data_IF_098065144348
#
_entry.id   IF_098065144348
#
_cell.length_a   1.000
_cell.length_b   1.000
_cell.length_c   1.000
_cell.angle_alpha   90.00
_cell.angle_beta   90.00
_cell.angle_gamma   90.00
#
_symmetry.space_group_name_H-M   'P 1'
#
loop_
_entity.id
_entity.type
_entity.pdbx_description
1 polymer ?
#
# COMPACT_ATOMS: atom_id res chain seq x y z
N UNK A 1 39.65 9.50 -12.34
CA UNK A 1 38.42 8.84 -11.30
C UNK A 1 37.69 9.55 -10.68
N UNK A 2 38.10 10.51 -10.12
CA UNK A 2 37.42 11.40 -9.28
C UNK A 2 35.88 11.69 -10.15
N UNK A 3 35.87 12.31 -11.04
CA UNK A 3 34.88 13.10 -11.35
C UNK A 3 33.36 11.96 -11.69
N UNK A 4 33.59 10.80 -11.74
CA UNK A 4 32.25 10.05 -12.12
C UNK A 4 31.50 9.38 -10.46
N UNK A 5 32.92 9.69 -9.50
CA UNK A 5 32.45 9.79 -7.81
C UNK A 5 31.52 10.95 -7.66
N UNK A 6 32.13 11.97 -8.27
CA UNK A 6 31.56 13.49 -8.04
C UNK A 6 30.23 13.39 -8.88
N UNK A 7 30.24 12.76 -9.98
CA UNK A 7 28.59 13.03 -10.64
C UNK A 7 27.78 11.98 -9.92
N UNK A 8 28.44 10.79 -9.93
CA UNK A 8 27.21 9.81 -8.93
C UNK A 8 26.99 10.29 -7.51
N UNK A 9 27.64 11.28 -6.82
CA UNK A 9 27.13 11.68 -5.50
C UNK A 9 26.30 12.84 -5.78
N UNK A 10 26.57 13.28 -6.71
CA UNK A 10 25.63 14.74 -7.52
C UNK A 10 24.14 14.02 -7.68
N UNK A 11 24.08 13.09 -8.51
CA UNK A 11 22.48 12.62 -9.08
C UNK A 11 22.04 11.80 -7.71
N UNK A 12 22.78 11.20 -6.62
CA UNK A 12 22.43 10.54 -5.85
C UNK A 12 21.77 11.48 -4.58
N UNK A 13 22.59 12.88 -4.40
CA UNK A 13 22.36 13.82 -3.65
C UNK A 13 21.03 14.63 -3.98
N UNK A 14 20.88 14.79 -5.15
CA UNK A 14 19.90 15.51 -5.79
C UNK A 14 18.32 14.52 -6.17
N UNK A 15 18.99 13.63 -6.13
CA UNK A 15 17.49 12.24 -6.07
C UNK A 15 17.15 11.80 -4.10
N UNK A 16 18.14 11.71 -3.84
CA UNK A 16 17.73 11.51 -2.44
C UNK A 16 17.01 13.29 -1.65
N UNK A 17 17.37 14.14 -2.05
CA UNK A 17 17.02 15.07 -1.86
C UNK A 17 15.45 15.30 -2.24
N UNK A 18 15.08 14.85 -3.42
CA UNK A 18 13.53 15.07 -4.01
C UNK A 18 12.71 13.92 -3.15
N UNK A 19 13.26 12.82 -3.20
CA UNK A 19 12.11 11.77 -2.70
C UNK A 19 12.18 11.22 -0.97
N UNK A 20 13.20 11.74 -0.09
CA UNK A 20 13.52 12.07 0.92
C UNK A 20 13.11 13.40 1.81
N UNK A 21 13.54 14.12 1.36
CA UNK A 21 14.14 15.61 2.04
C UNK A 21 12.41 16.38 1.70
N UNK A 22 12.02 16.27 0.52
CA UNK A 22 11.37 17.36 0.28
C UNK A 22 9.70 17.07 1.05
N UNK A 23 9.80 15.58 1.16
CA UNK A 23 8.37 14.97 1.73
C UNK A 23 8.32 15.31 3.28
N UNK A 24 9.59 15.17 3.77
CA UNK A 24 10.14 14.80 5.21
C UNK A 24 9.76 16.21 5.97
N UNK A 25 10.18 17.60 5.10
CA UNK A 25 10.14 19.10 5.37
C UNK A 25 8.54 19.72 5.33
N UNK A 26 7.49 19.00 4.33
CA UNK A 26 6.73 19.40 4.56
C UNK A 26 5.73 18.89 5.61
N UNK A 27 6.50 17.58 6.06
CA UNK A 27 5.66 16.89 7.40
C UNK A 27 6.04 17.58 8.42
N UNK A 28 7.50 17.98 8.40
CA UNK A 28 7.87 18.82 9.59
C UNK A 28 7.55 20.24 9.99
N UNK A 29 7.29 20.84 8.51
CA UNK A 29 6.55 21.84 8.63
C UNK A 29 5.16 22.01 8.71
N UNK A 30 4.29 21.04 8.55
CA UNK A 30 3.16 20.61 8.77
C UNK A 30 2.63 20.27 10.25
N UNK A 31 3.71 19.27 10.84
CA UNK A 31 3.89 19.41 12.52
C UNK A 31 3.90 20.62 12.99
N UNK A 32 5.00 21.22 12.76
CA UNK A 32 5.34 22.79 13.44
C UNK A 32 4.06 23.57 13.38
N UNK A 33 3.15 23.60 12.22
CA UNK A 33 2.14 24.58 11.81
C UNK A 33 1.05 23.85 12.61
N UNK A 34 0.64 22.28 13.07
CA UNK A 34 -0.13 21.95 13.85
C UNK A 34 0.31 21.97 15.61
N UNK A 35 1.60 22.28 15.28
CA UNK A 35 1.96 22.12 17.24
C UNK A 35 1.32 23.82 17.61
N UNK A 36 1.80 24.85 16.58
CA UNK A 36 1.85 26.50 16.54
C UNK A 36 -0.08 26.46 16.64
N UNK A 37 -0.96 25.92 16.16
CA UNK A 37 -2.21 26.38 15.68
C UNK A 37 -3.03 25.31 17.38
N UNK A 38 -2.38 24.04 17.52
CA UNK A 38 -2.78 23.08 18.65
C UNK A 38 -4.64 22.64 17.99
N UNK A 39 -5.24 21.80 18.87
CA UNK A 39 -6.37 21.35 18.70
C UNK A 39 -7.24 21.66 18.97
N UNK A 40 -7.47 23.23 19.59
CA UNK A 40 -8.39 24.25 20.24
C UNK A 40 -8.89 25.51 18.72
N UNK A 41 -7.74 25.76 18.63
CA UNK A 41 -7.67 27.11 17.47
C UNK A 41 -7.00 26.35 16.00
N UNK A 42 -7.72 25.85 15.64
CA UNK A 42 -7.29 25.19 14.00
C UNK A 42 -7.90 26.50 13.20
N UNK A 43 -8.91 27.38 13.45
CA UNK A 43 -9.20 27.99 12.59
C UNK A 43 -8.49 29.77 12.36
N UNK A 44 -7.42 29.71 13.32
CA UNK A 44 -6.53 31.29 14.16
C UNK A 44 -5.45 31.28 12.38
N UNK A 45 -5.40 31.19 11.70
CA UNK A 45 -4.62 31.11 10.07
C UNK A 45 -3.87 32.45 10.25
N UNK A 46 -4.84 33.06 10.33
CA UNK A 46 -4.10 34.54 10.41
C UNK A 46 -2.89 34.82 11.01
N UNK A 47 -2.63 34.38 12.09
CA UNK A 47 -1.62 34.85 13.02
C UNK A 47 -0.21 33.69 12.80
N UNK A 48 -0.46 32.56 12.07
CA UNK A 48 0.59 32.14 11.97
C UNK A 48 2.00 32.83 11.18
N UNK A 49 1.75 33.67 10.37
CA UNK A 49 3.45 34.24 9.41
C UNK A 49 4.10 34.70 10.98
N UNK A 50 3.30 35.77 11.69
CA UNK A 50 4.07 36.46 13.15
C UNK A 50 4.62 35.44 13.70
N UNK A 51 3.74 34.22 14.50
CA UNK A 51 4.28 33.44 14.97
C UNK A 51 5.47 32.45 14.59
N UNK A 52 5.35 32.28 13.33
CA UNK A 52 7.03 31.46 12.40
C UNK A 52 7.83 32.44 12.48
N UNK A 53 7.59 33.78 11.79
CA UNK A 53 8.91 34.35 11.74
C UNK A 53 9.43 34.90 13.31
N UNK A 54 8.86 34.91 14.57
CA UNK A 54 9.29 35.55 15.64
C UNK A 54 10.01 33.84 15.96
N UNK A 55 9.76 32.81 15.78
CA UNK A 55 10.29 31.56 15.99
C UNK A 55 11.70 31.47 15.32
N UNK A 56 11.94 31.91 13.73
CA UNK A 56 12.48 31.85 12.54
C UNK A 56 13.67 32.90 13.31
N UNK A 57 13.50 34.16 14.01
CA UNK A 57 14.34 34.99 14.14
C UNK A 57 14.96 34.46 15.38
N UNK A 58 14.46 34.22 16.47
CA UNK A 58 15.33 33.18 17.72
C UNK A 58 16.60 32.03 17.23
N UNK A 59 15.75 31.65 16.09
CA UNK A 59 16.76 30.89 15.75
C UNK A 59 17.97 31.11 14.70
N UNK A 60 17.94 32.39 14.37
CA UNK A 60 18.31 32.96 13.31
C UNK A 60 19.09 34.53 13.92
N UNK A 61 19.27 34.27 15.01
CA UNK A 61 19.74 35.49 15.74
C UNK A 61 21.09 35.71 15.04
N UNK A 62 21.96 37.24 14.62
CA UNK A 62 22.96 37.44 13.81
C UNK A 62 23.91 37.23 14.96
N UNK A 63 23.89 37.05 16.23
CA UNK A 63 24.90 36.48 17.24
C UNK A 63 25.33 35.43 17.28
N UNK A 64 24.38 34.11 16.73
CA UNK A 64 24.84 32.60 16.39
C UNK A 64 25.49 32.15 15.72
N UNK A 65 26.94 31.49 16.25
CA UNK A 65 28.05 31.23 15.40
C UNK A 65 27.74 30.21 14.23
N UNK A 66 28.15 30.49 12.93
CA UNK A 66 27.60 30.17 11.62
C UNK A 66 27.92 28.12 12.26
N UNK A 67 28.98 27.27 12.96
CA UNK A 67 28.57 26.45 13.19
C UNK A 67 27.29 25.84 13.87
N UNK A 68 26.32 26.79 14.56
CA UNK A 68 25.41 26.44 15.06
C UNK A 68 24.32 26.33 14.32
N UNK A 69 24.11 27.25 13.05
CA UNK A 69 23.47 27.10 12.04
C UNK A 69 23.69 25.92 11.39
N UNK A 70 24.43 25.71 11.15
CA UNK A 70 24.83 24.15 10.14
C UNK A 70 24.37 22.78 10.80
N UNK A 71 24.90 23.16 12.16
CA UNK A 71 24.51 22.20 12.83
C UNK A 71 22.88 21.51 13.01
N UNK A 72 21.80 23.01 13.27
CA UNK A 72 20.69 23.11 12.61
C UNK A 72 19.84 22.37 12.15
N UNK A 73 20.62 22.96 10.98
CA UNK A 73 20.40 22.33 9.34
C UNK A 73 21.13 20.81 9.19
N UNK A 74 21.57 20.36 9.50
CA UNK A 74 21.65 18.81 9.69
C UNK A 74 20.87 18.19 10.24
N UNK A 75 20.89 18.75 11.50
CA UNK A 75 19.51 18.28 12.31
C UNK A 75 18.19 18.33 11.61
N UNK A 76 17.76 19.16 10.90
CA UNK A 76 16.53 19.04 9.96
C UNK A 76 16.44 18.34 9.40
N UNK A 77 17.62 18.55 8.66
CA UNK A 77 17.88 17.30 7.35
C UNK A 77 17.87 16.01 8.01
N UNK A 78 18.42 15.66 8.91
CA UNK A 78 18.31 14.34 9.54
C UNK A 78 16.51 13.92 10.13
N UNK A 79 16.31 14.65 10.43
CA UNK A 79 14.60 14.67 10.99
C UNK A 79 13.75 14.29 9.88
N UNK A 80 14.08 14.99 8.66
CA UNK A 80 13.66 15.10 7.55
C UNK A 80 13.43 13.91 6.39
N UNK A 81 14.51 13.35 6.42
CA UNK A 81 15.11 11.60 6.25
C UNK A 81 14.64 10.67 6.97
N UNK A 82 14.24 11.12 8.43
CA UNK A 82 13.47 10.00 9.14
C UNK A 82 11.99 9.92 8.87
N UNK A 83 11.51 10.84 8.91
CA UNK A 83 10.05 11.23 8.37
C UNK A 83 9.74 10.60 6.98
N UNK A 84 11.05 10.35 5.82
CA UNK A 84 10.72 10.05 5.07
C UNK A 84 10.82 8.77 4.71
N UNK A 85 11.82 7.76 5.60
CA UNK A 85 12.11 6.34 6.15
C UNK A 85 10.99 5.83 6.80
N UNK A 86 10.32 6.86 8.01
CA UNK A 86 9.40 6.17 8.42
C UNK A 86 8.14 6.43 7.46
N UNK A 87 7.63 7.31 6.38
CA UNK A 87 6.78 6.62 5.31
C UNK A 87 6.74 5.97 5.09
N UNK A 88 8.11 5.61 3.84
CA UNK A 88 8.29 4.57 3.64
C UNK A 88 8.43 3.22 4.00
N UNK A 89 8.60 3.16 5.30
CA UNK A 89 8.57 2.08 6.03
C UNK A 89 7.09 1.79 6.45
N UNK A 90 6.19 2.59 6.52
CA UNK A 90 4.35 2.25 6.94
C UNK A 90 4.20 1.79 5.61
N UNK A 91 4.81 2.67 4.49
CA UNK A 91 3.95 2.17 3.29
C UNK A 91 3.87 0.52 2.50
N UNK A 92 5.36 0.37 3.49
CA UNK A 92 5.96 -1.06 3.48
C UNK A 92 4.84 -2.06 4.45
N UNK A 93 4.91 -1.69 5.62
CA UNK A 93 4.04 -2.34 6.44
C UNK A 93 2.77 -2.44 5.94
N UNK A 94 1.75 -1.28 5.19
CA UNK A 94 0.90 -1.19 4.68
C UNK A 94 0.74 -2.19 3.96
N UNK A 95 1.77 -2.01 2.64
CA UNK A 95 1.66 -3.01 1.52
C UNK A 95 1.57 -4.59 2.15
N UNK A 96 2.41 -5.19 3.37
CA UNK A 96 2.43 -6.00 3.99
C UNK A 96 1.09 -6.72 4.54
N UNK A 97 0.29 -5.50 4.97
CA UNK A 97 -0.97 -6.19 5.30
C UNK A 97 -2.09 -5.96 4.45
N UNK A 98 -1.92 -5.54 3.31
CA UNK A 98 -2.36 -5.24 2.17
C UNK A 98 -2.51 -6.95 1.28
N UNK A 99 -1.26 -7.56 1.09
CA UNK A 99 -1.14 -8.58 0.64
C UNK A 99 -1.39 -10.08 1.39
N UNK A 100 -0.83 -9.38 2.63
CA UNK A 100 -0.44 -10.40 3.70
C UNK A 100 -0.34 -11.67 3.62
N UNK A 101 1.10 -11.96 2.62
CA UNK A 101 1.16 -13.21 2.17
C UNK A 101 1.36 -14.42 3.67
N UNK A 102 1.97 -13.95 4.40
CA UNK A 102 1.97 -14.78 5.66
C UNK A 102 1.73 -14.54 7.30
N UNK A 103 0.21 -13.96 6.96
CA UNK A 103 -0.44 -13.37 8.20
C UNK A 103 -0.05 -14.68 9.13
N UNK A 104 -0.15 -15.74 9.20
CA UNK A 104 0.37 -16.83 10.17
C UNK A 104 1.46 -16.71 11.02
N UNK A 105 2.68 -16.27 10.24
CA UNK A 105 3.75 -15.97 11.25
C UNK A 105 4.01 -14.74 12.09
N UNK A 106 2.59 -13.54 12.14
CA UNK A 106 2.76 -12.49 12.48
C UNK A 106 2.57 -12.57 14.23
N UNK A 107 2.86 -12.27 14.41
CA UNK A 107 2.89 -11.68 16.22
C UNK A 107 1.43 -11.84 16.78
N UNK A 108 1.26 -12.65 17.90
CA UNK A 108 -0.13 -13.00 18.48
C UNK A 108 -1.18 -12.21 18.54
N UNK A 109 -0.77 -10.71 18.43
CA UNK A 109 -1.49 -9.95 18.54
C UNK A 109 -1.96 -9.15 17.69
N UNK A 110 -1.69 -8.95 16.43
CA UNK A 110 -1.99 -8.86 15.34
C UNK A 110 -2.75 -10.07 14.70
N UNK A 111 -2.35 -11.16 14.49
CA UNK A 111 -3.05 -12.47 14.26
C UNK A 111 -4.59 -12.46 14.93
N UNK A 112 -4.80 -12.47 15.85
CA UNK A 112 -6.18 -12.73 15.84
C UNK A 112 -7.26 -11.77 15.47
N UNK A 113 -7.16 -10.24 15.17
CA UNK A 113 -8.13 -9.66 14.51
C UNK A 113 -8.02 -9.95 13.01
N UNK A 114 -6.95 -10.34 12.70
CA UNK A 114 -6.65 -10.80 10.95
C UNK A 114 -7.08 -12.01 10.71
N UNK A 115 -7.12 -13.22 12.01
CA UNK A 115 -7.97 -14.33 11.68
C UNK A 115 -9.22 -14.13 11.64
N UNK A 116 -9.86 -13.38 12.95
CA UNK A 116 -11.09 -13.18 12.99
C UNK A 116 -11.63 -12.51 11.50
N UNK A 117 -11.05 -11.87 11.20
CA UNK A 117 -11.37 -10.82 9.57
C UNK A 117 -11.55 -12.04 8.37
N UNK A 118 -10.62 -12.69 8.34
CA UNK A 118 -10.27 -13.78 7.52
C UNK A 118 -10.93 -14.94 7.30
N UNK A 119 -11.55 -15.53 8.59
CA UNK A 119 -12.71 -16.53 8.77
C UNK A 119 -14.31 -15.77 8.62
N UNK A 120 -14.41 -14.19 9.08
CA UNK A 120 -15.79 -13.59 8.33
C UNK A 120 -15.91 -13.64 7.22
N UNK A 121 -14.61 -13.24 6.57
CA UNK A 121 -14.60 -13.64 5.35
C UNK A 121 -15.18 -14.72 4.55
N UNK A 122 -14.67 -15.73 4.66
CA UNK A 122 -14.75 -17.36 4.07
C UNK A 122 -16.05 -17.43 4.97
N UNK A 123 -16.16 -17.25 6.20
CA UNK A 123 -18.06 -17.62 5.94
C UNK A 123 -19.05 -17.02 5.33
N UNK A 124 -18.53 -15.33 4.81
CA UNK A 124 -19.46 -14.66 3.99
C UNK A 124 -19.22 -15.37 2.39
N UNK A 125 -18.27 -16.04 1.73
CA UNK A 125 -17.75 -16.69 0.88
C UNK A 125 -18.31 -18.08 0.77
N UNK A 126 -18.34 -18.96 1.91
CA UNK A 126 -19.19 -19.79 1.96
C UNK A 126 -20.94 -19.46 2.07
N UNK A 127 -21.37 -18.72 1.98
CA UNK A 127 -22.50 -18.31 2.33
C UNK A 127 -22.76 -17.86 0.86
N UNK A 128 -22.72 -17.20 0.10
CA UNK A 128 -22.79 -16.95 -1.28
C UNK A 128 -22.42 -18.04 -2.41
N UNK A 129 -21.29 -18.89 -1.56
CA UNK A 129 -21.46 -20.25 -2.81
C UNK A 129 -22.44 -20.89 -2.34
N UNK A 130 -23.28 -21.02 -1.40
CA UNK A 130 -24.23 -21.64 -1.73
C UNK A 130 -25.47 -21.44 -1.92
N UNK A 131 -25.55 -19.87 -2.01
CA UNK A 131 -26.58 -19.43 -2.57
C UNK A 131 -26.36 -19.53 -3.92
N UNK A 132 -25.53 -19.06 -4.66
CA UNK A 132 -24.66 -19.81 -6.03
C UNK A 132 -25.22 -21.21 -6.36
N UNK A 133 -24.83 -21.99 -6.04
CA UNK A 133 -25.14 -23.30 -5.67
C UNK A 133 -26.74 -23.96 -5.79
N UNK A 134 -27.43 -23.20 -5.13
CA UNK A 134 -28.84 -23.38 -4.91
C UNK A 134 -29.47 -22.60 -5.86
N UNK A 135 -29.35 -21.59 -6.62
CA UNK A 135 -29.53 -20.69 -8.15
C UNK A 135 -29.29 -21.52 -9.30
N UNK A 136 -28.07 -22.27 -9.07
CA UNK A 136 -27.59 -23.20 -10.43
C UNK A 136 -28.29 -24.65 -10.42
N UNK A 137 -28.63 -25.39 -9.53
CA UNK A 137 -29.33 -26.09 -9.36
C UNK A 137 -30.60 -26.15 -9.68
N UNK A 138 -31.39 -24.91 -9.00
CA UNK A 138 -32.88 -24.53 -9.43
C UNK A 138 -32.91 -24.15 -11.44
N UNK A 139 -32.16 -23.34 -11.86
CA UNK A 139 -32.17 -23.06 -12.96
C UNK A 139 -31.91 -24.60 -13.77
N UNK A 140 -30.99 -26.03 -13.57
CA UNK A 140 -30.84 -26.95 -14.04
C UNK A 140 -32.02 -27.40 -14.14
N UNK A 141 -32.95 -27.26 -12.67
CA UNK A 141 -34.05 -28.28 -12.85
C UNK A 141 -35.77 -27.83 -13.52
N UNK A 142 -35.53 -26.33 -13.84
CA UNK A 142 -36.77 -25.30 -14.52
C UNK A 142 -35.94 -25.77 -16.09
N UNK A 143 -34.72 -26.15 -16.91
CA UNK A 143 -34.33 -26.31 -17.48
C UNK A 143 -34.68 -27.92 -18.10
N UNK A 144 -34.85 -28.14 -17.26
CA UNK A 144 -34.72 -29.82 -17.66
C UNK A 144 -36.60 -30.05 -17.65
N UNK A 145 -37.38 -29.31 -17.21
CA UNK A 145 -38.48 -29.25 -17.24
C UNK A 145 -39.02 -28.54 -18.40
N UNK A 146 -38.51 -27.64 -19.09
CA UNK A 146 -38.97 -27.22 -20.18
C UNK A 146 -39.23 -25.49 -19.89
N UNK A 147 -39.24 -25.01 -18.74
CA UNK A 147 -39.28 -23.66 -18.57
C UNK A 147 -38.65 -22.56 -18.95
N UNK A 148 -39.17 -21.26 -19.73
CA UNK A 148 -37.89 -20.28 -20.41
C UNK A 148 -37.53 -19.61 -18.97
N UNK A 149 -35.89 -18.85 -19.66
CA UNK A 149 -34.76 -18.89 -19.28
C UNK A 149 -34.62 -17.82 -18.18
N UNK A 150 -36.15 -17.59 -17.09
CA UNK A 150 -36.12 -16.22 -16.32
C UNK A 150 -34.37 -16.49 -15.57
N UNK A 151 -34.30 -17.90 -15.35
CA UNK A 151 -33.06 -17.77 -14.58
C UNK A 151 -31.61 -18.06 -14.98
N UNK A 152 -31.23 -17.86 -15.95
CA UNK A 152 -29.88 -17.05 -16.50
C UNK A 152 -29.40 -15.73 -15.63
N UNK A 153 -30.12 -14.90 -15.23
CA UNK A 153 -29.71 -13.92 -15.46
C UNK A 153 -29.69 -13.89 -13.57
N UNK A 154 -30.07 -14.33 -13.16
CA UNK A 154 -30.41 -15.00 -12.11
C UNK A 154 -28.45 -15.70 -11.06
N UNK A 155 -28.49 -16.34 -11.89
CA UNK A 155 -27.51 -17.59 -11.83
C UNK A 155 -25.96 -16.50 -12.22
N UNK A 156 -26.13 -15.50 -13.15
CA UNK A 156 -25.21 -14.43 -13.12
C UNK A 156 -24.76 -13.31 -12.28
N UNK A 157 -25.97 -13.22 -11.79
CA UNK A 157 -26.10 -12.01 -10.43
C UNK A 157 -25.48 -12.41 -9.31
N UNK A 158 -25.82 -14.20 -8.87
CA UNK A 158 -25.62 -14.89 -8.09
C UNK A 158 -23.68 -14.87 -7.95
N UNK A 159 -23.48 -15.31 -9.29
CA UNK A 159 -21.87 -15.62 -9.60
C UNK A 159 -21.03 -14.02 -9.47
N UNK A 160 -21.87 -13.14 -9.51
CA UNK A 160 -21.26 -11.51 -9.63
C UNK A 160 -20.94 -11.48 -7.96
N UNK A 161 -22.41 -11.16 -7.34
CA UNK A 161 -22.45 -11.43 -5.86
C UNK A 161 -21.31 -12.19 -5.13
N UNK A 162 -20.70 -13.82 -5.48
CA UNK A 162 -19.82 -14.32 -4.91
C UNK A 162 -18.23 -13.70 -5.47
N UNK A 163 -18.09 -13.33 -6.65
CA UNK A 163 -17.20 -12.45 -6.93
C UNK A 163 -16.23 -11.47 -6.74
N UNK A 164 -17.31 -10.57 -5.91
CA UNK A 164 -17.20 -9.26 -5.46
C UNK A 164 -16.68 -9.69 -4.07
N UNK A 165 -16.59 -10.86 -3.26
CA UNK A 165 -16.15 -11.50 -2.09
C UNK A 165 -14.77 -11.73 -2.60
N UNK A 166 -14.50 -12.44 -3.20
CA UNK A 166 -12.97 -13.12 -3.74
C UNK A 166 -13.37 -13.91 -5.01
N UNK A 167 -12.42 -13.62 -6.22
CA UNK A 167 -12.36 -14.91 -6.96
C UNK A 167 -12.26 -16.44 -6.80
N UNK A 168 -11.70 -16.77 -5.53
CA UNK A 168 -11.52 -18.12 -5.05
C UNK A 168 -11.69 -18.24 -3.46
N UNK A 169 -11.50 -18.84 -2.52
CA UNK A 169 -11.57 -19.46 -1.15
C UNK A 169 -11.32 -18.34 -0.48
N UNK A 170 -11.20 -17.49 0.35
CA UNK A 170 -10.39 -16.50 1.04
C UNK A 170 -9.64 -17.12 1.98
N UNK A 171 -8.25 -16.62 1.54
CA UNK A 171 -7.64 -17.26 2.69
C UNK A 171 -7.05 -16.08 2.90
N UNK A 172 -6.73 -14.62 2.72
CA UNK A 172 -6.10 -13.45 2.95
C UNK A 172 -7.06 -12.14 4.08
N UNK A 173 -6.76 -11.57 4.45
CA UNK A 173 -7.67 -10.73 5.36
C UNK A 173 -8.13 -9.39 4.48
N UNK A 174 -7.67 -9.25 2.99
CA UNK A 174 -8.37 -8.41 1.84
C UNK A 174 -8.37 -9.15 0.95
N UNK A 175 -8.92 -8.02 0.13
CA UNK A 175 -9.14 -8.69 -1.33
C UNK A 175 -7.98 -8.44 -2.47
N UNK A 176 -7.81 -7.60 -1.88
CA UNK A 176 -6.28 -7.79 -2.75
C UNK A 176 -5.36 -9.42 -2.55
N UNK A 177 -4.82 -9.47 -1.35
CA UNK A 177 -4.24 -10.41 -1.31
C UNK A 177 -4.90 -11.57 -2.11
N UNK A 178 -6.28 -11.93 -2.01
CA UNK A 178 -6.90 -12.90 -2.04
C UNK A 178 -6.98 -13.17 -3.58
N UNK A 179 -6.98 -11.53 -4.26
CA UNK A 179 -6.72 -11.89 -6.06
C UNK A 179 -5.57 -12.63 -6.29
N UNK A 180 -4.41 -11.68 -5.56
CA UNK A 180 -2.88 -12.23 -5.42
C UNK A 180 -2.98 -13.83 -5.69
N UNK A 181 -3.31 -14.75 -4.37
CA UNK A 181 -3.34 -15.89 -4.04
C UNK A 181 -4.42 -16.80 -5.03
N UNK A 182 -5.27 -16.14 -5.72
CA UNK A 182 -6.39 -16.61 -6.44
C UNK A 182 -5.19 -17.64 -7.96
N UNK A 183 -4.23 -16.27 -8.38
CA UNK A 183 -3.77 -16.12 -9.57
C UNK A 183 -2.78 -17.32 -9.82
N UNK A 184 -2.04 -17.08 -8.30
CA UNK A 184 -0.96 -18.39 -7.62
C UNK A 184 -1.94 -19.88 -7.40
N UNK A 185 -2.50 -20.16 -7.39
CA UNK A 185 -3.69 -21.31 -6.98
C UNK A 185 -4.39 -21.80 -8.36
N UNK A 186 -4.68 -20.77 -9.33
CA UNK A 186 -5.13 -21.34 -10.63
C UNK A 186 -3.54 -21.37 -11.49
N UNK A 187 -2.58 -20.69 -11.33
CA UNK A 187 -1.37 -21.36 -11.51
C UNK A 187 -1.25 -22.83 -11.37
N UNK A 188 -1.14 -22.90 -10.18
CA UNK A 188 -0.54 -24.51 -9.18
C UNK A 188 -1.79 -25.82 -9.95
N UNK A 189 -2.97 -24.91 -9.74
CA UNK A 189 -4.29 -25.89 -10.20
C UNK A 189 -4.21 -26.56 -11.68
N UNK A 190 -3.87 -25.49 -12.81
CA UNK A 190 -3.48 -25.51 -14.02
C UNK A 190 -2.63 -26.13 -15.16
N UNK A 191 -1.24 -25.75 -14.10
CA UNK A 191 -0.26 -26.22 -14.57
C UNK A 191 0.58 -26.68 -13.76
N UNK A 192 0.37 -27.47 -12.27
CA UNK A 192 1.45 -27.61 -10.99
C UNK A 192 2.97 -26.57 -10.81
N UNK A 193 2.73 -25.26 -11.62
CA UNK A 193 3.79 -24.40 -11.32
C UNK A 193 3.62 -23.58 -9.90
N UNK A 194 4.64 -23.66 -9.37
CA UNK A 194 4.80 -23.03 -7.90
C UNK A 194 5.38 -21.69 -7.96
N UNK A 195 4.57 -20.45 -8.45
CA UNK A 195 4.91 -19.12 -8.96
C UNK A 195 5.85 -18.44 -8.16
N UNK A 196 6.49 -18.62 -6.89
CA UNK A 196 7.64 -18.49 -6.40
C UNK A 196 9.25 -19.21 -6.90
N UNK A 197 8.84 -20.35 -7.46
CA UNK A 197 10.00 -21.12 -7.73
C UNK A 197 10.61 -20.56 -9.27
N UNK A 198 9.15 -20.64 -9.78
CA UNK A 198 9.58 -20.21 -11.58
C UNK A 198 9.43 -18.82 -11.78
N UNK A 199 9.32 -17.94 -10.94
CA UNK A 199 9.13 -16.47 -11.42
C UNK A 199 10.58 -16.02 -11.59
N UNK A 200 11.65 -16.25 -10.68
CA UNK A 200 13.39 -15.63 -11.13
C UNK A 200 13.86 -16.05 -12.64
N UNK A 201 12.86 -17.50 -13.31
CA UNK A 201 13.51 -17.76 -14.38
C UNK A 201 12.46 -17.21 -15.19
N UNK A 202 11.58 -16.66 -15.01
CA UNK A 202 10.20 -16.56 -16.42
C UNK A 202 11.09 -15.02 -16.34
N UNK A 203 10.89 -14.10 -15.25
CA UNK A 203 11.80 -12.53 -15.51
C UNK A 203 12.96 -12.49 -16.43
N UNK A 204 13.81 -13.46 -16.96
CA UNK A 204 14.47 -13.79 -17.79
C UNK A 204 14.63 -13.98 -19.32
N UNK A 205 13.10 -14.42 -19.80
CA UNK A 205 12.33 -14.98 -20.73
C UNK A 205 11.55 -13.41 -21.27
N UNK A 206 10.93 -12.72 -19.87
CA UNK A 206 10.02 -12.10 -19.91
C UNK A 206 10.25 -10.87 -20.64
N UNK A 207 10.03 -10.07 -22.22
CA UNK A 207 10.33 -9.14 -22.93
C UNK A 207 10.55 -7.75 -21.72
N UNK A 208 11.35 -6.89 -22.51
CA UNK A 208 12.02 -5.91 -22.12
C UNK A 208 10.28 -4.42 -21.48
N UNK A 209 9.54 -4.96 -22.38
CA UNK A 209 8.42 -4.08 -22.52
C UNK A 209 7.63 -4.38 -21.19
N UNK A 210 7.52 -5.48 -21.19
CA UNK A 210 6.44 -6.17 -20.01
C UNK A 210 7.20 -5.95 -18.58
N UNK A 211 8.80 -5.97 -18.88
CA UNK A 211 9.37 -6.27 -17.10
C UNK A 211 9.14 -4.68 -16.77
N UNK A 212 9.06 -3.39 -17.40
CA UNK A 212 8.97 -2.17 -17.79
C UNK A 212 7.58 -2.21 -16.82
N UNK A 213 6.76 -2.55 -17.81
CA UNK A 213 4.96 -2.39 -17.22
C UNK A 213 5.03 -3.26 -15.81
N UNK A 214 5.16 -4.19 -15.45
CA UNK A 214 5.38 -5.08 -14.11
C UNK A 214 6.08 -4.30 -13.52
N UNK A 215 7.48 -3.59 -13.62
CA UNK A 215 8.06 -2.41 -12.12
C UNK A 215 7.58 -1.23 -12.31
N UNK A 216 6.79 -0.49 -13.24
CA UNK A 216 6.48 0.50 -13.12
C UNK A 216 4.62 0.48 -12.02
N UNK A 217 3.92 -0.95 -12.57
CA UNK A 217 2.94 -1.30 -11.74
C UNK A 217 3.40 -1.62 -10.27
N UNK A 218 4.26 -1.90 -9.74
CA UNK A 218 4.59 -2.18 -8.62
C UNK A 218 5.04 -1.01 -7.80
N UNK A 219 6.15 -0.03 -8.70
CA UNK A 219 6.43 1.37 -8.22
C UNK A 219 5.00 1.94 -8.08
N UNK A 220 4.47 2.14 -8.96
CA UNK A 220 2.80 2.72 -8.57
C UNK A 220 1.78 2.20 -7.27
N UNK A 221 2.20 1.02 -7.33
CA UNK A 221 1.90 0.32 -6.11
C UNK A 221 2.26 0.88 -4.37
N UNK A 222 3.58 0.59 -4.72
CA UNK A 222 4.47 1.18 -3.22
C UNK A 222 4.39 2.48 -3.30
N UNK A 223 4.27 3.69 -3.91
CA UNK A 223 3.80 5.14 -3.70
C UNK A 223 2.56 5.06 -3.61
N UNK A 224 1.43 4.58 -4.21
CA UNK A 224 -0.15 4.65 -3.35
C UNK A 224 -0.16 4.20 -2.18
N UNK A 225 0.59 3.17 -1.57
CA UNK A 225 0.73 2.76 0.05
C UNK A 225 1.54 3.58 0.62
N UNK A 226 2.57 4.01 0.47
CA UNK A 226 3.22 5.10 0.97
C UNK A 226 2.48 6.68 1.39
N UNK A 227 2.09 7.04 0.49
CA UNK A 227 0.96 7.96 0.32
C UNK A 227 -0.38 8.15 1.10
N UNK A 228 -0.81 6.54 1.63
CA UNK A 228 -2.12 6.13 2.32
C UNK A 228 -1.94 6.25 3.70
N UNK A 229 -0.68 6.09 4.18
CA UNK A 229 0.13 6.05 5.50
C UNK A 229 0.62 6.86 6.27
#
# INVERSE_FOLDING_TARGET
MGGLLTELGKKLAERWLSLLVLPGALYLAALGVARELGHERWYAVGGLPGRLARHADHLTSPAAPAAATALFLVAFLLASATCGVAAQALGSVLERCWLAPDWSGWPSVARRPVRALTRRRRARYERRRADLARVTAEARVATAAGVPLADEDDVAVARQRLRRVSPGRPGRPTWAGDRMRAVEAALRESLGLELGVVWPHLWLYVPESTRVEVTAARGAMVRAAALAG
#
